data_IF_617509474126
#
_entry.id   IF_617509474126
#
_cell.length_a   1.000
_cell.length_b   1.000
_cell.length_c   1.000
_cell.angle_alpha   90.00
_cell.angle_beta   90.00
_cell.angle_gamma   90.00
#
_symmetry.space_group_name_H-M   'P 1'
#
loop_
_entity.id
_entity.type
_entity.pdbx_description
1 polymer ?
#
# COMPACT_ATOMS: atom_id res chain seq x y z
N UNK A 1 22.21 -27.14 -14.65
CA UNK A 1 21.45 -25.87 -13.99
C UNK A 1 20.21 -25.78 -13.44
N UNK A 2 19.35 -25.30 -12.46
CA UNK A 2 18.02 -25.78 -11.96
C UNK A 2 17.04 -24.43 -12.85
N UNK A 3 16.04 -24.97 -13.60
CA UNK A 3 14.67 -23.91 -13.73
C UNK A 3 13.60 -23.73 -12.94
N UNK A 4 13.60 -22.60 -12.22
CA UNK A 4 12.20 -22.82 -11.47
C UNK A 4 11.54 -21.86 -12.06
N UNK A 5 10.13 -22.75 -12.59
CA UNK A 5 9.09 -22.18 -13.91
C UNK A 5 8.35 -22.35 -13.21
N UNK A 6 7.01 -20.91 -13.27
CA UNK A 6 6.44 -20.67 -12.86
C UNK A 6 4.83 -20.16 -13.35
N UNK A 7 4.20 -20.73 -13.41
CA UNK A 7 2.52 -20.58 -14.12
C UNK A 7 1.32 -19.50 -13.08
N UNK A 8 1.24 -18.25 -13.58
CA UNK A 8 0.84 -17.46 -13.27
C UNK A 8 -0.94 -17.34 -12.87
N UNK A 9 -1.48 -17.84 -13.98
CA UNK A 9 -2.35 -18.22 -13.70
C UNK A 9 -3.24 -19.58 -13.00
N UNK A 10 -2.66 -20.64 -12.87
CA UNK A 10 -2.86 -21.46 -12.30
C UNK A 10 -2.19 -21.05 -10.52
N UNK A 11 -1.52 -20.70 -10.61
CA UNK A 11 -0.77 -20.47 -8.93
C UNK A 11 0.12 -21.67 -8.64
N UNK A 12 0.84 -22.36 -9.98
CA UNK A 12 1.86 -24.06 -9.52
C UNK A 12 3.13 -23.27 -10.23
N UNK A 13 4.17 -23.64 -9.53
CA UNK A 13 5.51 -23.90 -9.75
C UNK A 13 5.79 -25.17 -9.62
N UNK A 14 7.07 -25.20 -10.45
CA UNK A 14 7.64 -26.78 -10.83
C UNK A 14 8.94 -26.40 -10.94
N UNK A 15 10.29 -27.17 -10.64
CA UNK A 15 11.46 -27.11 -10.83
C UNK A 15 12.07 -27.90 -11.32
N UNK A 16 13.05 -27.89 -12.74
CA UNK A 16 13.10 -28.99 -13.56
C UNK A 16 14.89 -28.83 -13.19
N UNK A 17 15.81 -29.72 -13.65
CA UNK A 17 17.00 -29.89 -13.52
C UNK A 17 17.52 -30.20 -15.11
N UNK A 18 17.96 -29.28 -15.63
CA UNK A 18 18.77 -29.25 -16.92
C UNK A 18 20.32 -29.25 -16.97
N UNK A 19 20.64 -30.05 -17.10
CA UNK A 19 22.10 -31.14 -17.25
C UNK A 19 23.13 -30.23 -18.62
N UNK A 20 21.78 -30.71 -19.61
CA UNK A 20 21.93 -30.42 -21.23
C UNK A 20 22.56 -29.04 -21.35
N UNK A 21 23.48 -28.82 -22.01
CA UNK A 21 24.24 -27.03 -22.16
C UNK A 21 23.61 -26.57 -23.11
N UNK A 22 23.42 -27.23 -24.16
CA UNK A 22 22.70 -27.02 -25.52
C UNK A 22 21.16 -26.19 -25.35
N UNK A 23 20.28 -27.28 -24.14
CA UNK A 23 19.26 -26.34 -24.02
C UNK A 23 19.18 -25.07 -23.08
N UNK A 24 20.11 -24.72 -22.54
CA UNK A 24 20.43 -23.73 -21.63
C UNK A 24 20.59 -22.18 -22.57
N UNK A 25 22.14 -23.25 -23.24
CA UNK A 25 22.21 -21.66 -24.42
C UNK A 25 21.38 -20.74 -24.72
N UNK A 26 19.94 -21.23 -25.15
CA UNK A 26 18.68 -20.14 -25.22
C UNK A 26 18.92 -18.91 -24.46
N UNK A 27 19.22 -19.44 -22.95
CA UNK A 27 18.82 -18.10 -21.79
C UNK A 27 20.15 -17.38 -21.62
N UNK A 28 21.48 -17.94 -22.22
CA UNK A 28 22.63 -17.06 -21.73
C UNK A 28 22.70 -15.83 -22.79
N UNK A 29 23.61 -14.85 -22.16
CA UNK A 29 23.25 -13.47 -22.74
C UNK A 29 21.85 -12.68 -22.44
N UNK A 30 20.94 -13.29 -22.37
CA UNK A 30 19.68 -12.50 -21.83
C UNK A 30 19.84 -12.57 -20.65
N UNK A 31 18.64 -11.12 -20.29
CA UNK A 31 18.65 -10.26 -19.64
C UNK A 31 17.60 -10.54 -18.79
N UNK A 32 17.28 -9.77 -17.26
CA UNK A 32 16.18 -10.29 -16.78
C UNK A 32 15.12 -9.39 -17.48
N UNK A 33 13.39 -10.20 -17.33
CA UNK A 33 12.60 -10.10 -18.17
C UNK A 33 12.70 -9.76 -19.50
N UNK A 34 13.39 -10.23 -20.35
CA UNK A 34 13.51 -11.32 -21.77
C UNK A 34 12.58 -11.97 -21.59
N UNK A 35 11.91 -11.93 -23.15
CA UNK A 35 11.15 -13.52 -23.69
C UNK A 35 12.14 -14.31 -24.44
N UNK A 36 12.17 -15.79 -24.03
CA UNK A 36 12.45 -16.63 -24.42
C UNK A 36 11.42 -17.83 -25.11
N UNK A 37 11.89 -18.41 -26.28
CA UNK A 37 11.14 -19.55 -26.68
C UNK A 37 11.59 -20.93 -26.06
N UNK A 38 10.43 -21.56 -25.62
CA UNK A 38 10.82 -22.60 -24.28
C UNK A 38 10.74 -23.64 -25.49
N UNK A 39 11.04 -23.69 -27.00
CA UNK A 39 11.59 -25.15 -28.00
C UNK A 39 12.55 -25.69 -27.70
N UNK A 40 13.37 -24.66 -27.19
CA UNK A 40 15.21 -24.91 -26.99
C UNK A 40 15.25 -25.72 -25.95
N UNK A 41 14.02 -26.06 -25.06
CA UNK A 41 14.30 -27.10 -23.51
C UNK A 41 13.91 -28.22 -24.16
N UNK A 42 12.81 -28.72 -24.57
CA UNK A 42 12.49 -29.77 -25.24
C UNK A 42 11.04 -29.59 -26.33
N UNK A 43 10.29 -30.37 -26.60
CA UNK A 43 9.33 -30.78 -27.27
C UNK A 43 7.90 -30.64 -26.30
N UNK A 44 7.91 -31.01 -25.29
CA UNK A 44 7.11 -30.59 -24.03
C UNK A 44 6.77 -28.69 -24.46
N UNK A 45 8.12 -27.92 -23.84
CA UNK A 45 7.91 -27.03 -23.99
C UNK A 45 7.46 -25.80 -25.58
N UNK A 46 7.54 -26.98 -26.79
CA UNK A 46 6.71 -26.38 -27.94
C UNK A 46 6.05 -25.25 -27.52
N UNK A 47 6.22 -23.80 -28.49
CA UNK A 47 5.00 -22.76 -28.56
C UNK A 47 5.04 -22.29 -26.96
N UNK A 48 5.66 -22.77 -25.99
CA UNK A 48 5.84 -21.84 -24.84
C UNK A 48 6.61 -20.73 -24.94
N UNK A 49 6.09 -19.55 -24.00
CA UNK A 49 6.52 -18.23 -23.95
C UNK A 49 7.44 -17.96 -22.57
N UNK A 50 8.78 -18.50 -22.46
CA UNK A 50 9.22 -17.69 -20.95
C UNK A 50 10.17 -16.38 -20.83
N UNK A 51 9.56 -15.96 -19.77
CA UNK A 51 10.40 -14.36 -19.25
C UNK A 51 10.84 -14.63 -17.97
N UNK A 52 12.17 -14.70 -18.41
CA UNK A 52 13.16 -14.29 -17.35
C UNK A 52 12.62 -13.63 -16.13
N UNK A 53 12.80 -14.13 -14.91
CA UNK A 53 12.28 -13.14 -13.77
C UNK A 53 13.74 -12.72 -12.37
N UNK A 54 14.82 -14.05 -12.86
CA UNK A 54 15.94 -13.40 -12.29
C UNK A 54 16.20 -14.66 -11.81
N UNK A 55 17.19 -14.95 -10.78
CA UNK A 55 17.93 -16.67 -10.06
C UNK A 55 18.99 -15.89 -8.93
N UNK A 56 19.65 -16.86 -8.59
CA UNK A 56 20.26 -17.06 -7.77
C UNK A 56 21.39 -17.68 -8.45
N UNK A 57 23.27 -16.89 -7.83
CA UNK A 57 23.96 -17.73 -8.43
C UNK A 57 24.34 -18.93 -7.13
N UNK A 58 25.82 -19.97 -7.81
CA UNK A 58 26.39 -20.85 -7.24
C UNK A 58 25.93 -20.97 -5.69
N UNK A 59 26.62 -19.46 -5.41
CA UNK A 59 26.90 -19.34 -4.12
C UNK A 59 25.43 -18.27 -3.16
N UNK A 60 24.27 -18.30 -3.72
CA UNK A 60 23.28 -17.93 -3.49
C UNK A 60 22.95 -16.62 -3.46
N UNK A 61 23.62 -15.31 -4.34
CA UNK A 61 23.59 -14.42 -4.82
C UNK A 61 22.47 -13.94 -5.47
N UNK A 62 21.40 -12.80 -5.09
CA UNK A 62 20.23 -12.79 -6.22
C UNK A 62 20.51 -12.05 -6.95
N UNK A 63 20.23 -12.52 -8.18
CA UNK A 63 20.78 -11.50 -9.23
C UNK A 63 19.27 -10.01 -8.93
N UNK A 64 20.05 -8.82 -9.64
CA UNK A 64 19.54 -7.22 -9.55
C UNK A 64 18.85 -7.08 -11.36
N UNK A 65 18.23 -6.55 -11.48
CA UNK A 65 17.70 -5.80 -12.49
C UNK A 65 18.16 -4.29 -12.61
N UNK A 66 18.76 -4.05 -13.79
CA UNK A 66 19.57 -3.45 -14.07
C UNK A 66 21.02 -3.05 -14.33
N UNK A 67 21.49 -4.18 -13.37
CA UNK A 67 23.14 -4.00 -13.11
C UNK A 67 23.47 -5.50 -14.19
N UNK A 68 23.55 -4.48 -15.54
CA UNK A 68 24.51 -5.08 -16.83
C UNK A 68 25.79 -5.60 -16.78
N UNK A 69 26.10 -6.36 -15.58
CA UNK A 69 27.23 -7.54 -15.88
C UNK A 69 26.94 -8.61 -15.55
N UNK A 70 27.36 -9.83 -16.35
CA UNK A 70 27.36 -11.27 -15.97
C UNK A 70 27.60 -11.15 -14.36
N UNK A 71 28.60 -10.78 -14.41
CA UNK A 71 29.55 -10.91 -12.71
C UNK A 71 28.77 -10.22 -11.56
N UNK A 72 29.40 -10.67 -10.38
CA UNK A 72 28.68 -9.74 -9.61
C UNK A 72 29.46 -8.38 -8.74
N UNK A 73 28.57 -7.13 -8.67
CA UNK A 73 28.68 -6.34 -7.84
C UNK A 73 28.60 -5.63 -6.77
N UNK A 74 29.12 -5.19 -5.61
CA UNK A 74 29.15 -4.86 -4.66
C UNK A 74 28.30 -2.93 -4.59
N UNK A 75 26.54 -3.03 -4.45
CA UNK A 75 26.20 -2.35 -4.72
C UNK A 75 25.58 -1.64 -3.41
N UNK A 76 25.60 -0.33 -2.77
CA UNK A 76 24.94 0.26 -1.69
C UNK A 76 23.23 -0.25 -1.67
N UNK A 77 22.81 -0.48 -0.77
CA UNK A 77 21.17 -0.52 -1.03
C UNK A 77 20.75 -0.34 0.02
N UNK A 78 19.41 0.14 -0.22
CA UNK A 78 18.48 1.17 0.64
C UNK A 78 17.14 -0.02 0.89
N UNK A 79 16.47 0.05 2.13
CA UNK A 79 15.04 -0.46 1.96
C UNK A 79 14.43 -0.23 0.96
N UNK A 80 13.37 -1.44 0.75
CA UNK A 80 12.40 -1.38 -0.54
C UNK A 80 13.76 -1.91 -2.50
N UNK A 81 14.95 -1.40 -2.18
CA UNK A 81 15.50 -2.27 -3.01
C UNK A 81 15.64 -3.62 -2.96
N UNK A 82 15.39 -4.15 -4.80
CA UNK A 82 15.51 -5.70 -4.44
C UNK A 82 16.77 -5.76 -3.89
N UNK A 83 17.01 -7.65 -3.33
CA UNK A 83 18.25 -7.97 -2.50
C UNK A 83 18.32 -7.73 -1.35
N UNK A 84 17.54 -6.35 -0.74
CA UNK A 84 17.80 -5.81 0.46
C UNK A 84 16.41 -5.59 0.67
N UNK A 85 15.74 -6.19 1.95
CA UNK A 85 14.51 -6.12 2.56
C UNK A 85 14.45 -5.20 3.25
N UNK A 86 15.74 -4.49 4.08
CA UNK A 86 16.05 -3.59 5.08
C UNK A 86 14.67 -3.69 6.28
N UNK A 87 14.30 -4.56 6.73
CA UNK A 87 13.34 -4.58 7.97
C UNK A 87 13.55 -4.93 9.17
N UNK A 88 13.79 -4.70 9.99
CA UNK A 88 14.39 -4.92 10.86
C UNK A 88 15.57 -4.57 11.42
N UNK A 89 16.21 -3.43 10.52
CA UNK A 89 17.49 -2.55 10.99
C UNK A 89 16.58 -1.06 11.30
N UNK A 90 18.09 -0.39 11.76
CA UNK A 90 17.53 1.08 11.65
C UNK A 90 16.67 1.65 10.80
N UNK A 91 15.76 2.82 10.49
CA UNK A 91 15.44 3.42 9.44
C UNK A 91 16.51 4.47 9.11
N UNK A 92 16.72 4.71 7.74
CA UNK A 92 17.40 5.06 6.80
C UNK A 92 19.15 4.17 6.71
N UNK A 93 18.57 3.29 7.29
CA UNK A 93 20.16 2.18 6.90
C UNK A 93 20.44 1.87 5.45
N UNK A 94 21.63 2.27 5.53
CA UNK A 94 21.83 1.30 3.82
C UNK A 94 23.38 0.63 4.29
N UNK A 95 23.25 -0.37 3.11
CA UNK A 95 24.19 -1.49 3.38
C UNK A 95 24.81 -1.99 1.96
N UNK A 96 25.80 -1.80 1.65
CA UNK A 96 26.89 -2.31 0.60
C UNK A 96 27.23 -3.93 0.63
N UNK A 97 26.44 -4.60 -0.19
CA UNK A 97 26.20 -6.04 -0.54
C UNK A 97 26.61 -6.54 -2.06
N UNK A 98 26.79 -7.25 -1.94
CA UNK A 98 27.29 -8.33 -3.01
C UNK A 98 26.10 -8.63 -3.76
N UNK A 99 25.54 -8.55 -5.13
CA UNK A 99 24.38 -8.52 -6.16
C UNK A 99 24.74 -9.17 -7.08
N UNK A 100 24.92 -9.97 -8.16
CA UNK A 100 24.76 -11.21 -8.98
C UNK A 100 23.76 -9.84 -10.45
N UNK A 101 24.82 -9.70 -11.37
CA UNK A 101 24.01 -9.05 -12.80
C UNK A 101 22.95 -9.63 -13.28
N UNK A 102 22.11 -8.80 -13.93
CA UNK A 102 20.95 -9.32 -14.70
C UNK A 102 21.31 -10.11 -15.88
N UNK A 103 22.42 -9.82 -16.34
CA UNK A 103 23.10 -10.63 -17.87
C UNK A 103 23.02 -12.50 -17.03
N UNK A 104 22.19 -13.40 -17.91
CA UNK A 104 22.68 -14.75 -17.44
C UNK A 104 23.65 -15.77 -18.14
N UNK A 105 24.15 -16.41 -17.18
CA UNK A 105 25.47 -16.92 -17.38
C UNK A 105 25.65 -18.52 -16.39
N UNK A 106 26.63 -19.11 -17.09
CA UNK A 106 26.87 -20.30 -16.13
C UNK A 106 26.53 -20.24 -15.08
N UNK A 107 27.48 -19.62 -14.27
CA UNK A 107 27.72 -19.80 -12.55
C UNK A 107 26.04 -19.55 -12.35
N UNK A 108 25.00 -19.49 -12.88
CA UNK A 108 23.90 -19.34 -11.97
C UNK A 108 23.72 -21.26 -11.70
N UNK A 109 22.83 -21.16 -10.49
CA UNK A 109 22.79 -22.50 -10.19
C UNK A 109 21.00 -22.59 -10.50
N UNK A 110 20.47 -21.36 -10.07
CA UNK A 110 18.51 -21.35 -10.41
C UNK A 110 18.67 -20.14 -11.16
N UNK A 111 17.43 -20.36 -12.76
CA UNK A 111 17.39 -19.66 -12.97
C UNK A 111 15.87 -19.93 -12.70
N UNK A 112 15.33 -18.36 -12.23
CA UNK A 112 13.44 -18.17 -12.41
C UNK A 112 12.88 -17.87 -13.44
N UNK A 113 11.93 -18.73 -14.26
CA UNK A 113 10.98 -18.85 -14.91
C UNK A 113 9.34 -18.03 -15.02
N UNK A 114 8.81 -17.67 -15.81
CA UNK A 114 7.64 -17.25 -15.64
C UNK A 114 6.94 -17.52 -17.54
N UNK A 115 6.02 -18.22 -17.00
CA UNK A 115 5.39 -18.36 -18.19
C UNK A 115 4.55 -17.40 -18.61
N UNK A 116 4.56 -16.75 -19.81
CA UNK A 116 3.99 -15.84 -20.39
C UNK A 116 2.90 -15.94 -21.43
N UNK A 117 3.06 -17.10 -22.69
CA UNK A 117 1.98 -17.71 -23.08
C UNK A 117 2.21 -19.51 -23.03
N UNK A 118 1.19 -19.74 -22.83
CA UNK A 118 1.37 -21.60 -23.01
C UNK A 118 1.23 -21.86 -24.30
N UNK A 119 1.80 -22.67 -23.97
CA UNK A 119 2.06 -23.30 -25.41
C UNK A 119 0.70 -24.82 -25.41
N UNK A 120 1.20 -25.58 -26.15
CA UNK A 120 0.30 -26.46 -27.14
C UNK A 120 0.13 -27.71 -25.88
N UNK A 121 0.89 -28.31 -25.92
CA UNK A 121 0.95 -29.59 -24.77
C UNK A 121 1.01 -29.16 -23.30
N UNK A 122 0.25 -29.83 -22.35
CA UNK A 122 -0.01 -29.70 -21.02
C UNK A 122 1.40 -29.75 -20.25
N UNK A 123 1.71 -29.45 -18.79
CA UNK A 123 3.06 -29.73 -18.61
C UNK A 123 2.51 -30.25 -16.88
N UNK A 124 3.03 -31.36 -16.51
CA UNK A 124 2.58 -32.27 -15.32
C UNK A 124 3.07 -31.53 -14.54
N UNK A 125 2.01 -30.93 -12.98
CA UNK A 125 2.13 -30.13 -12.08
C UNK A 125 2.62 -28.47 -12.40
N UNK A 126 2.26 -27.94 -13.53
CA UNK A 126 2.44 -26.80 -13.93
C UNK A 126 1.06 -26.26 -14.48
N UNK A 127 0.44 -26.90 -15.61
CA UNK A 127 -0.72 -26.33 -16.27
C UNK A 127 -1.54 -27.11 -15.67
N UNK A 128 -1.37 -28.23 -15.70
CA UNK A 128 -2.61 -29.37 -15.01
C UNK A 128 -3.22 -29.41 -13.98
N UNK A 129 -2.47 -28.55 -13.10
CA UNK A 129 -3.12 -28.61 -11.63
C UNK A 129 -3.44 -27.07 -11.15
N UNK A 130 -4.39 -26.41 -11.30
CA UNK A 130 -5.00 -24.96 -10.60
C UNK A 130 -5.14 -25.13 -9.07
N UNK A 131 -4.05 -23.99 -8.80
CA UNK A 131 -3.98 -23.84 -6.74
C UNK A 131 -5.31 -22.38 -7.02
N UNK A 132 -5.91 -22.51 -6.21
CA UNK A 132 -7.17 -21.60 -5.89
C UNK A 132 -6.82 -20.71 -5.10
N UNK A 133 -6.82 -19.20 -5.22
CA UNK A 133 -6.43 -17.66 -4.48
C UNK A 133 -6.83 -18.16 -3.03
N UNK A 134 -6.06 -18.66 -2.03
CA UNK A 134 -6.18 -18.76 -0.93
C UNK A 134 -7.07 -17.58 0.35
N UNK A 135 -6.59 -16.07 -0.47
CA UNK A 135 -8.03 -15.01 0.34
C UNK A 135 -8.62 -14.26 -1.20
N UNK A 136 -9.71 -14.01 -0.65
CA UNK A 136 -10.27 -12.77 -1.88
C UNK A 136 -9.88 -11.64 -1.28
N UNK A 137 -10.84 -10.57 -1.86
CA UNK A 137 -10.52 -8.98 -1.49
C UNK A 137 -11.18 -8.42 0.04
N UNK A 138 -10.40 -7.88 0.61
CA UNK A 138 -10.76 -6.97 1.96
C UNK A 138 -11.88 -5.55 2.07
N UNK A 139 -11.71 -5.12 0.91
CA UNK A 139 -12.12 -3.60 0.32
C UNK A 139 -13.30 -3.68 -0.19
N UNK A 140 -14.42 -3.31 0.39
CA UNK A 140 -15.46 -3.08 0.04
C UNK A 140 -15.59 -2.73 -1.72
N UNK A 141 -15.21 -1.82 -2.38
CA UNK A 141 -14.78 -1.39 -3.76
C UNK A 141 -13.78 -2.90 -4.90
N UNK A 142 -12.86 -3.81 -4.18
CA UNK A 142 -12.62 -4.38 -4.63
C UNK A 142 -13.43 -5.67 -4.74
N UNK A 143 -14.76 -5.99 -3.80
CA UNK A 143 -15.36 -7.08 -3.65
C UNK A 143 -16.17 -6.37 -4.60
N UNK A 144 -16.88 -5.40 -4.86
CA UNK A 144 -18.25 -5.31 -6.03
C UNK A 144 -17.15 -5.27 -7.21
N UNK A 145 -15.95 -5.30 -7.76
CA UNK A 145 -15.03 -5.17 -8.83
C UNK A 145 -15.27 -6.75 -8.81
N UNK A 146 -14.73 -7.80 -7.69
CA UNK A 146 -14.91 -9.19 -8.16
C UNK A 146 -16.23 -9.60 -8.60
N UNK A 147 -16.74 -9.33 -8.15
CA UNK A 147 -18.12 -10.08 -8.26
C UNK A 147 -19.23 -9.04 -9.16
N UNK A 148 -19.10 -7.83 -9.82
CA UNK A 148 -19.51 -7.07 -10.34
C UNK A 148 -20.86 -6.44 -10.19
N UNK A 149 -21.10 -6.47 -8.94
CA UNK A 149 -21.60 -5.58 -8.12
C UNK A 149 -22.14 -4.03 -8.68
N UNK A 150 -23.20 -3.80 -8.19
CA UNK A 150 -23.46 -1.97 -8.26
C UNK A 150 -23.36 -1.48 -7.15
N UNK A 151 -23.53 -0.37 -7.06
CA UNK A 151 -23.21 0.36 -5.21
C UNK A 151 -24.62 -0.27 -4.10
N UNK A 152 -25.84 -0.02 -4.35
CA UNK A 152 -26.97 -0.92 -4.22
C UNK A 152 -26.89 -2.04 -3.42
N UNK A 153 -25.86 -3.01 -4.24
CA UNK A 153 -25.87 -3.87 -3.41
C UNK A 153 -24.47 -4.25 -2.64
N UNK A 154 -25.06 -5.21 -1.34
CA UNK A 154 -24.58 -5.26 -0.24
C UNK A 154 -23.56 -6.39 0.01
N UNK A 155 -22.21 -5.86 -0.15
CA UNK A 155 -20.79 -6.48 -0.57
C UNK A 155 -20.67 -7.64 0.84
N UNK A 156 -21.64 -7.46 2.00
CA UNK A 156 -21.29 -8.08 3.12
C UNK A 156 -22.15 -9.98 2.89
N UNK A 157 -22.88 -10.23 1.89
CA UNK A 157 -23.35 -11.19 1.75
C UNK A 157 -22.29 -12.09 0.63
N UNK A 158 -21.61 -11.37 -0.01
CA UNK A 158 -20.55 -11.71 -1.35
C UNK A 158 -19.17 -12.34 -0.46
N UNK A 159 -18.66 -11.49 0.63
CA UNK A 159 -17.85 -12.02 1.72
C UNK A 159 -17.47 -13.47 2.17
N UNK A 160 -18.96 -14.12 2.30
CA UNK A 160 -18.84 -15.41 2.61
C UNK A 160 -18.47 -16.57 1.76
N UNK A 161 -18.81 -16.38 0.19
CA UNK A 161 -18.07 -17.32 -0.53
C UNK A 161 -16.93 -17.62 -0.95
N UNK A 162 -15.83 -16.62 -0.34
CA UNK A 162 -14.68 -17.07 -0.44
C UNK A 162 -13.91 -16.98 1.19
N UNK A 163 -15.14 -16.80 2.06
CA UNK A 163 -14.65 -17.06 3.54
C UNK A 163 -14.21 -18.44 3.42
N UNK A 164 -13.03 -18.54 4.36
CA UNK A 164 -12.41 -19.83 5.33
C UNK A 164 -13.23 -20.80 5.56
N UNK A 165 -13.66 -21.91 5.19
CA UNK A 165 -14.22 -22.90 5.95
C UNK A 165 -13.29 -23.56 7.01
N UNK A 166 -13.81 -23.74 8.27
CA UNK A 166 -12.81 -24.30 9.03
C UNK A 166 -13.64 -24.74 10.23
N UNK A 167 -13.57 -26.19 10.54
CA UNK A 167 -13.97 -27.34 11.47
C UNK A 167 -13.31 -27.10 12.41
N UNK A 168 -13.82 -26.71 13.47
CA UNK A 168 -13.38 -26.87 15.57
C UNK A 168 -14.48 -27.56 16.19
N UNK A 169 -13.81 -28.18 17.12
CA UNK A 169 -14.79 -28.88 18.28
C UNK A 169 -15.52 -29.54 17.64
N UNK A 170 -16.13 -29.73 16.18
CA UNK A 170 -17.18 -31.00 15.57
C UNK A 170 -18.27 -29.86 14.74
N UNK A 171 -17.65 -28.68 14.56
CA UNK A 171 -18.62 -27.73 13.83
C UNK A 171 -17.91 -26.89 12.86
N UNK A 172 -18.87 -27.03 11.76
CA UNK A 172 -17.83 -25.95 10.68
C UNK A 172 -18.04 -24.48 10.95
N UNK A 173 -17.64 -23.70 11.10
CA UNK A 173 -17.55 -22.48 10.92
C UNK A 173 -16.66 -21.63 9.58
N UNK A 174 -17.47 -20.42 9.75
CA UNK A 174 -16.87 -19.64 7.85
C UNK A 174 -16.05 -18.64 8.46
N UNK A 175 -14.91 -18.50 8.08
CA UNK A 175 -14.03 -16.99 8.75
C UNK A 175 -14.13 -16.46 7.39
N UNK A 176 -14.58 -14.64 7.89
CA UNK A 176 -14.48 -14.01 7.02
C UNK A 176 -13.49 -12.65 7.20
N UNK A 177 -12.68 -12.03 6.17
CA UNK A 177 -12.49 -10.93 6.84
C UNK A 177 -13.11 -10.05 7.14
N UNK A 178 -12.77 -8.82 7.76
CA UNK A 178 -13.60 -7.74 8.37
C UNK A 178 -13.76 -6.63 7.34
N UNK A 179 -14.51 -6.38 6.54
CA UNK A 179 -15.01 -5.03 4.78
C UNK A 179 -14.01 -4.29 5.37
N UNK A 180 -13.36 -3.56 4.61
CA UNK A 180 -13.05 -2.41 4.98
C UNK A 180 -13.49 -1.56 3.98
N UNK A 181 -13.43 0.04 4.42
CA UNK A 181 -14.30 0.88 3.34
C UNK A 181 -15.26 0.77 3.43
N UNK A 182 -16.10 0.00 4.27
CA UNK A 182 -18.00 -0.14 3.97
C UNK A 182 -18.25 1.29 4.63
N UNK A 183 -19.57 1.54 4.00
CA UNK A 183 -20.47 2.67 4.29
C UNK A 183 -21.12 2.31 5.84
N UNK A 184 -20.92 2.98 6.82
CA UNK A 184 -21.25 2.13 8.00
C UNK A 184 -22.41 3.18 8.85
N UNK A 185 -23.17 3.00 9.68
CA UNK A 185 -24.25 3.73 10.77
C UNK A 185 -23.36 4.70 11.55
N UNK A 186 -22.16 4.02 11.94
CA UNK A 186 -21.62 4.69 13.09
C UNK A 186 -20.16 5.46 12.34
N UNK A 187 -20.07 5.34 10.90
CA UNK A 187 -19.33 6.37 9.85
C UNK A 187 -20.20 7.18 9.77
N UNK A 188 -21.14 7.14 9.33
CA UNK A 188 -22.34 8.48 9.25
C UNK A 188 -22.74 9.14 10.75
N UNK A 189 -22.37 8.50 11.59
CA UNK A 189 -22.85 9.35 12.76
C UNK A 189 -21.60 10.81 12.91
N UNK A 190 -20.28 9.51 12.92
CA UNK A 190 -18.98 10.45 12.81
C UNK A 190 -18.88 12.11 12.08
N UNK A 191 -19.43 11.84 10.70
CA UNK A 191 -19.17 12.35 9.81
C UNK A 191 -20.31 14.12 10.10
N UNK A 192 -21.68 13.05 10.68
CA UNK A 192 -22.39 13.98 10.85
C UNK A 192 -22.24 14.77 12.26
N UNK A 193 -21.48 14.37 13.36
CA UNK A 193 -20.97 14.91 14.35
C UNK A 193 -19.31 15.50 13.76
N UNK A 194 -19.09 15.87 13.25
CA UNK A 194 -17.97 16.96 12.26
C UNK A 194 -18.48 17.61 12.48
N UNK A 195 -19.73 17.85 11.37
CA UNK A 195 -20.62 18.71 10.81
C UNK A 195 -20.82 19.58 12.12
N UNK A 196 -21.55 18.54 12.67
CA UNK A 196 -22.18 19.63 13.95
C UNK A 196 -21.36 20.78 14.99
N UNK A 197 -20.04 19.60 15.17
CA UNK A 197 -18.79 20.13 15.74
C UNK A 197 -18.50 21.81 14.88
N UNK A 198 -18.22 21.43 13.60
CA UNK A 198 -17.74 22.75 12.94
C UNK A 198 -18.61 23.80 13.32
N UNK A 199 -20.12 23.76 13.00
CA UNK A 199 -21.34 24.39 13.25
C UNK A 199 -21.28 25.34 14.72
N UNK A 200 -21.32 23.97 15.81
CA UNK A 200 -21.29 24.86 16.87
C UNK A 200 -19.94 25.60 17.26
N UNK A 201 -18.93 25.45 16.79
CA UNK A 201 -17.62 26.24 17.13
C UNK A 201 -18.44 27.86 15.92
N UNK A 202 -18.53 27.65 15.26
CA UNK A 202 -18.77 28.96 14.73
C UNK A 202 -20.16 29.68 15.38
N UNK A 203 -21.31 29.15 15.87
CA UNK A 203 -21.56 29.70 16.57
C UNK A 203 -20.90 30.25 18.04
N UNK A 204 -20.47 29.67 18.55
CA UNK A 204 -19.98 30.29 19.47
C UNK A 204 -19.15 31.13 19.44
N UNK A 205 -18.31 31.13 18.61
CA UNK A 205 -17.37 32.06 18.08
C UNK A 205 -18.18 33.28 17.91
N UNK A 206 -19.56 33.45 17.26
CA UNK A 206 -20.31 34.71 16.70
C UNK A 206 -21.05 34.68 18.31
N UNK A 207 -21.52 34.47 19.01
CA UNK A 207 -21.93 34.87 20.71
C UNK A 207 -20.76 34.95 21.46
N UNK A 208 -19.53 34.51 21.56
CA UNK A 208 -18.34 35.29 22.19
C UNK A 208 -17.86 36.87 21.43
N UNK A 209 -18.24 37.05 20.11
CA UNK A 209 -18.28 38.10 19.57
C UNK A 209 -18.95 39.40 20.28
N UNK A 210 -20.29 38.54 19.85
CA UNK A 210 -21.43 39.75 20.17
C UNK A 210 -21.37 40.15 21.92
N UNK A 211 -21.14 39.23 22.65
CA UNK A 211 -20.77 39.29 24.10
C UNK A 211 -20.03 40.10 24.67
N UNK A 212 -18.37 40.51 24.21
CA UNK A 212 -17.66 41.06 23.83
C UNK A 212 -17.76 42.41 23.59
N UNK A 213 -18.32 42.72 22.61
CA UNK A 213 -19.17 43.93 22.16
C UNK A 213 -20.10 44.44 22.59
N UNK A 214 -21.17 44.07 23.71
CA UNK A 214 -21.69 44.73 24.26
C UNK A 214 -20.99 44.82 26.06
N UNK A 215 -19.93 44.04 25.98
CA UNK A 215 -19.27 44.62 27.19
C UNK A 215 -18.14 45.85 26.70
N UNK A 216 -18.00 45.79 25.73
CA UNK A 216 -17.07 47.25 25.19
C UNK A 216 -17.83 48.12 25.45
N UNK A 217 -18.87 48.28 25.21
CA UNK A 217 -20.00 49.36 24.60
C UNK A 217 -20.36 49.41 26.26
N UNK A 218 -20.25 49.04 27.32
CA UNK A 218 -20.72 49.01 28.14
C UNK A 218 -19.25 49.90 29.21
N UNK A 219 -17.78 49.27 28.74
CA UNK A 219 -16.73 50.18 29.54
C UNK A 219 -16.74 51.39 28.75
N UNK A 220 -16.82 51.86 27.40
CA UNK A 220 -16.73 52.73 26.98
C UNK A 220 -18.16 54.07 27.22
N UNK A 221 -18.96 53.42 27.80
CA UNK A 221 -19.65 54.43 28.58
C UNK A 221 -19.59 55.15 30.21
N UNK A 222 -19.10 53.66 30.68
CA UNK A 222 -18.68 54.33 32.02
C UNK A 222 -17.01 54.85 32.24
N UNK A 223 -16.41 54.60 31.32
CA UNK A 223 -15.27 55.76 30.97
C UNK A 223 -15.45 56.87 30.54
N UNK A 224 -16.73 57.43 29.44
CA UNK A 224 -16.90 58.62 29.35
C UNK A 224 -17.79 59.22 30.81
N UNK A 225 -19.11 58.99 31.30
CA UNK A 225 -19.28 58.83 32.35
C UNK A 225 -18.39 59.64 33.54
N UNK A 226 -17.23 58.76 33.96
CA UNK A 226 -16.40 59.05 35.08
C UNK A 226 -15.54 60.50 34.49
N UNK A 227 -15.33 60.45 32.56
CA UNK A 227 -14.51 61.47 32.79
C UNK A 227 -15.53 62.64 32.92
N UNK A 228 -16.67 62.93 32.53
CA UNK A 228 -17.87 63.94 33.03
C UNK A 228 -17.50 63.90 34.00
N UNK A 229 -17.97 63.29 35.40
CA UNK A 229 -17.81 63.38 36.65
C UNK A 229 -16.48 63.92 36.74
N UNK A 230 -15.28 63.64 36.09
CA UNK A 230 -14.32 64.69 36.86
C UNK A 230 -13.99 65.99 36.55
N UNK A 231 -14.31 66.29 34.96
CA UNK A 231 -14.96 67.33 34.44
C UNK A 231 -15.65 68.33 35.32
N UNK A 232 -16.67 67.59 36.07
CA UNK A 232 -17.73 68.58 36.85
C UNK A 232 -17.43 68.64 38.52
N UNK A 233 -16.75 67.90 38.69
CA UNK A 233 -15.74 67.85 39.97
C UNK A 233 -14.53 69.41 39.74
N UNK A 234 -13.90 69.24 38.50
CA UNK A 234 -12.85 70.08 38.29
C UNK A 234 -13.55 71.89 38.47
N UNK A 235 -14.47 71.63 37.24
CA UNK A 235 -15.35 73.14 37.45
C UNK A 235 -15.90 74.04 38.67
N UNK A 236 -16.41 72.35 39.10
CA UNK A 236 -17.13 72.91 40.98
C UNK A 236 -16.20 73.75 41.52
N UNK A 237 -14.89 72.70 41.44
CA UNK A 237 -13.73 73.06 42.28
C UNK A 237 -13.20 74.52 41.64
N UNK A 238 -12.54 75.24 40.74
CA UNK A 238 -12.80 76.27 39.76
C UNK A 238 -13.92 77.15 40.49
N UNK A 239 -15.33 77.27 40.83
CA UNK A 239 -16.08 77.85 40.74
C UNK A 239 -15.99 78.13 42.42
N UNK A 240 -15.50 77.52 43.32
CA UNK A 240 -15.12 77.87 44.72
C UNK A 240 -13.87 78.75 45.51
N UNK A 241 -12.83 78.49 44.18
CA UNK A 241 -11.63 79.41 44.47
C UNK A 241 -11.84 80.70 43.69
N UNK A 242 -13.06 80.98 42.24
CA UNK A 242 -13.53 82.36 42.03
C UNK A 242 -14.58 83.00 43.31
N UNK A 243 -15.03 82.14 43.81
CA UNK A 243 -16.02 82.90 44.66
C UNK A 243 -15.08 83.14 46.50
N UNK A 244 -13.88 83.06 46.58
CA UNK A 244 -12.98 83.20 47.37
C UNK A 244 -11.68 84.08 47.18
N UNK A 245 -11.55 84.91 45.81
CA UNK A 245 -10.87 86.01 45.87
C UNK A 245 -11.66 87.06 45.92
#
# INVERSE_FOLDING_TARGET
MKLNIAYPPTGCQKKLEVEDEAKLRAFYDKRISQEVAGEALGEEFKGYIFKIKGGQDKQGFPMKQGVLTTDRVRLLLKRGDSCFRGHGRRDGERRRKSVRGCIVSHDLSVLNLVIVRKGEAELPGLTDEEKPRQRGPKRASRIRKMFNLSKEDDVRHYVKIYGKKIEKDGKTRVKCPKIQRLVTPRMLHHKRRLEAVKKNRIVRKKQQAADYHKLLVTRLQEERERRSESLAKKRAQRLSVASKE
#
